data_IF_068727559893
#
_entry.id   IF_068727559893
#
_cell.length_a   1.000
_cell.length_b   1.000
_cell.length_c   1.000
_cell.angle_alpha   90.00
_cell.angle_beta   90.00
_cell.angle_gamma   90.00
#
_symmetry.space_group_name_H-M   'P 1'
#
loop_
_entity.id
_entity.type
_entity.pdbx_description
1 polymer ?
#
# COMPACT_ATOMS: atom_id res chain seq x y z
N UNK A 1 -6.55 2.44 2.44
CA UNK A 1 -5.99 1.23 1.93
C UNK A 1 -5.80 0.52 3.61
N UNK A 2 -5.81 -0.95 3.16
CA UNK A 2 -5.14 -1.53 4.09
C UNK A 2 -4.17 -2.46 4.14
N UNK A 3 -3.11 -2.77 5.01
CA UNK A 3 -2.25 -3.37 5.03
C UNK A 3 -2.26 -4.64 5.87
N UNK A 4 -1.62 -5.52 5.66
CA UNK A 4 -1.99 -7.06 6.79
C UNK A 4 -0.13 -7.47 5.81
N UNK A 5 0.45 -8.30 6.72
CA UNK A 5 1.72 -8.73 6.63
C UNK A 5 1.30 -10.20 6.99
N UNK A 6 1.48 -11.40 6.36
CA UNK A 6 1.66 -12.94 7.01
C UNK A 6 2.78 -13.64 6.97
N UNK A 7 3.37 -13.94 7.91
CA UNK A 7 4.25 -14.11 8.43
C UNK A 7 4.91 -15.49 8.19
N UNK A 8 3.83 -16.55 7.71
CA UNK A 8 4.40 -18.03 7.04
C UNK A 8 4.67 -17.81 5.14
N UNK A 9 4.30 -16.38 4.73
CA UNK A 9 4.52 -16.17 3.33
C UNK A 9 5.30 -15.25 3.58
N UNK A 10 5.86 -14.83 4.30
CA UNK A 10 6.38 -13.60 4.61
C UNK A 10 6.71 -12.55 3.72
N UNK A 11 5.36 -12.06 3.27
CA UNK A 11 4.30 -11.11 2.23
C UNK A 11 3.94 -10.41 2.77
N UNK A 12 3.55 -9.17 2.18
CA UNK A 12 2.68 -7.94 2.81
C UNK A 12 1.61 -7.39 1.83
N UNK A 13 0.55 -6.97 1.91
CA UNK A 13 -0.38 -6.89 1.23
C UNK A 13 -1.21 -5.44 1.37
N UNK A 14 -0.70 -4.89 0.39
CA UNK A 14 -1.88 -3.78 0.18
C UNK A 14 -3.07 -3.82 -0.36
N UNK A 15 -4.08 -3.20 0.24
CA UNK A 15 -5.42 -3.14 -0.17
C UNK A 15 -5.78 -1.78 -0.83
N UNK A 16 -6.09 -1.37 -1.58
CA UNK A 16 -6.81 0.19 -1.63
C UNK A 16 -8.23 0.61 -2.13
N UNK A 17 -8.96 -0.79 -2.40
CA UNK A 17 -10.24 -0.72 -2.36
C UNK A 17 -10.93 -1.77 -1.64
N UNK A 18 -12.03 -1.90 -1.80
CA UNK A 18 -12.98 -3.04 -1.10
C UNK A 18 -12.20 -4.47 -2.18
N UNK A 19 -12.31 -5.70 -1.73
CA UNK A 19 -12.17 -6.96 -2.36
C UNK A 19 -13.00 -7.27 -3.10
N UNK A 20 -12.94 -7.69 -4.81
CA UNK A 20 -13.99 -7.51 -5.80
C UNK A 20 -13.60 -9.06 -6.31
N UNK A 21 -14.18 -9.81 -6.88
CA UNK A 21 -13.91 -10.43 -7.83
C UNK A 21 -13.33 -10.27 -9.24
N UNK A 22 -12.20 -11.02 -9.49
CA UNK A 22 -12.17 -10.44 -10.92
C UNK A 22 -12.95 -10.31 -12.46
N UNK A 23 -12.91 -9.59 -12.51
CA UNK A 23 -13.36 -8.87 -14.13
C UNK A 23 -12.72 -8.41 -15.29
N UNK A 24 -13.27 -8.23 -16.45
CA UNK A 24 -12.28 -8.18 -17.39
C UNK A 24 -11.60 -6.85 -17.36
N UNK A 25 -10.39 -6.17 -17.80
CA UNK A 25 -9.41 -5.55 -17.37
C UNK A 25 -8.75 -5.70 -16.18
N UNK A 26 -8.84 -7.09 -15.71
CA UNK A 26 -7.42 -7.73 -14.49
C UNK A 26 -6.19 -8.11 -15.28
N UNK A 27 -5.53 -7.61 -14.52
CA UNK A 27 -4.07 -8.12 -15.09
C UNK A 27 -3.03 -7.88 -13.65
N UNK A 28 -2.03 -8.67 -13.60
CA UNK A 28 -1.10 -8.66 -13.01
C UNK A 28 0.36 -7.86 -12.92
N UNK A 29 0.95 -6.86 -12.93
CA UNK A 29 2.42 -6.59 -13.17
C UNK A 29 3.36 -7.06 -12.31
N UNK A 30 4.15 -7.65 -12.41
CA UNK A 30 5.52 -8.09 -11.52
C UNK A 30 6.50 -7.18 -11.67
N UNK A 31 7.21 -6.08 -10.79
CA UNK A 31 7.77 -5.89 -10.43
C UNK A 31 8.95 -5.89 -9.90
N UNK A 32 10.16 -4.86 -9.68
CA UNK A 32 11.73 -6.16 -8.85
C UNK A 32 12.44 -7.28 -8.95
N UNK A 33 11.82 -7.68 -10.03
CA UNK A 33 12.14 -9.25 -10.12
C UNK A 33 11.21 -10.25 -9.79
N UNK A 34 10.08 -9.70 -10.04
CA UNK A 34 9.00 -10.46 -9.10
C UNK A 34 8.80 -10.54 -8.03
N UNK A 35 9.12 -9.88 -6.92
CA UNK A 35 9.43 -9.77 -5.57
C UNK A 35 8.09 -8.61 -5.02
N UNK A 36 7.76 -7.67 -6.06
CA UNK A 36 6.41 -7.10 -6.38
C UNK A 36 5.33 -7.42 -7.12
N UNK A 37 4.72 -7.98 -6.28
CA UNK A 37 3.17 -7.81 -7.58
C UNK A 37 2.14 -6.39 -7.48
N UNK A 38 1.44 -6.04 -8.60
CA UNK A 38 0.38 -5.18 -8.98
C UNK A 38 -0.98 -5.93 -9.19
N UNK A 39 -1.68 -5.92 -8.52
CA UNK A 39 -3.12 -6.10 -9.39
C UNK A 39 -3.74 -4.81 -9.55
N UNK A 40 -3.77 -4.93 -10.98
CA UNK A 40 -4.92 -3.77 -11.76
C UNK A 40 -5.83 -4.28 -12.13
N UNK A 41 -7.00 -3.24 -12.09
CA UNK A 41 -7.95 -3.19 -13.00
C UNK A 41 -8.15 -1.68 -13.73
N UNK A 42 -8.01 -1.62 -14.74
CA UNK A 42 -8.25 -0.67 -15.90
C UNK A 42 -7.29 0.34 -15.76
N UNK A 43 -5.48 -0.39 -15.79
CA UNK A 43 -4.49 0.34 -15.44
C UNK A 43 -4.67 0.98 -14.30
N UNK A 44 -5.56 0.86 -13.09
CA UNK A 44 -4.98 1.44 -11.58
C UNK A 44 -4.86 0.12 -10.75
N UNK A 45 -3.65 0.56 -10.00
CA UNK A 45 -3.73 -0.50 -8.59
C UNK A 45 -4.43 -0.74 -8.08
N UNK A 46 -5.17 -1.98 -7.98
CA UNK A 46 -5.98 -2.33 -6.90
C UNK A 46 -5.38 -2.69 -5.51
N UNK A 47 -4.07 -3.55 -5.92
CA UNK A 47 -3.38 -4.27 -4.67
C UNK A 47 -2.03 -4.34 -4.88
N UNK A 48 -1.36 -4.40 -3.76
CA UNK A 48 0.21 -4.84 -4.13
C UNK A 48 0.72 -5.43 -3.17
N UNK A 49 1.23 -6.64 -3.61
CA UNK A 49 1.52 -7.80 -2.79
C UNK A 49 3.07 -8.01 -2.98
N UNK A 50 4.07 -7.35 -1.76
CA UNK A 50 5.25 -7.29 -1.64
C UNK A 50 5.76 -8.64 -1.01
N UNK A 51 6.26 -9.43 -1.91
CA UNK A 51 6.91 -10.98 -1.09
C UNK A 51 8.58 -10.32 -0.60
N UNK A 52 8.91 -11.80 0.17
CA UNK A 52 10.37 -11.29 0.91
C UNK A 52 10.21 -9.73 1.66
N UNK A 53 8.89 -9.62 2.48
CA UNK A 53 8.63 -7.98 2.93
C UNK A 53 9.65 -8.34 4.44
N UNK A 54 10.35 -9.09 4.95
CA UNK A 54 11.02 -9.17 6.00
C UNK A 54 12.68 -8.28 5.54
N UNK A 55 13.04 -8.95 4.17
CA UNK A 55 14.01 -8.77 3.45
C UNK A 55 14.17 -7.33 3.02
N UNK A 56 13.27 -6.76 2.24
CA UNK A 56 13.69 -5.32 1.60
C UNK A 56 12.19 -4.81 1.44
N UNK A 57 11.82 -3.83 2.31
CA UNK A 57 10.46 -3.37 1.80
C UNK A 57 10.90 -1.83 1.12
N UNK A 58 12.18 -2.08 0.34
CA UNK A 58 12.30 -0.69 -0.56
C UNK A 58 12.18 -0.66 -1.65
N UNK A 59 11.54 -2.26 -2.11
CA UNK A 59 11.20 -2.78 -3.39
C UNK A 59 9.73 -2.31 -3.54
N UNK A 60 9.07 -1.42 -2.62
CA UNK A 60 7.88 -0.63 -2.56
C UNK A 60 7.83 0.31 -3.60
N UNK A 61 9.05 1.08 -3.74
CA UNK A 61 9.24 2.24 -4.44
C UNK A 61 9.52 2.46 -6.03
N UNK A 62 9.43 1.08 -6.84
CA UNK A 62 9.27 0.83 -7.68
C UNK A 62 7.22 0.88 -8.30
N UNK A 63 7.08 -0.04 -7.82
CA UNK A 63 5.78 0.44 -7.52
C UNK A 63 5.26 1.89 -7.33
N UNK A 64 5.74 2.41 -6.62
CA UNK A 64 4.97 3.90 -5.89
C UNK A 64 5.69 4.30 -7.72
N UNK A 65 6.81 4.86 -8.05
CA UNK A 65 6.97 5.37 -9.12
C UNK A 65 6.16 4.93 -9.99
N UNK A 66 6.09 3.57 -10.96
CA UNK A 66 5.22 3.38 -12.22
C UNK A 66 4.12 4.06 -11.61
N UNK A 67 3.31 3.57 -10.54
CA UNK A 67 1.58 3.91 -10.37
C UNK A 67 1.54 5.04 -10.01
N UNK A 68 2.28 6.54 -9.36
CA UNK A 68 2.23 7.48 -9.01
C UNK A 68 1.39 7.28 -7.20
N UNK A 69 2.08 6.34 -6.93
CA UNK A 69 2.18 6.57 -5.24
C UNK A 69 2.67 6.98 -4.27
N UNK A 70 2.38 7.19 -2.90
CA UNK A 70 2.78 7.51 -1.76
C UNK A 70 3.76 6.50 -1.79
N UNK A 71 4.85 6.62 -1.76
CA UNK A 71 6.34 5.59 -1.71
C UNK A 71 6.39 5.78 0.15
N UNK A 72 6.31 7.22 0.40
CA UNK A 72 6.43 7.17 1.77
C UNK A 72 5.27 6.23 2.81
N UNK A 73 4.29 6.56 2.44
CA UNK A 73 3.17 5.66 3.06
C UNK A 73 2.91 4.26 2.96
N UNK A 74 3.74 3.95 1.72
CA UNK A 74 3.91 2.72 1.40
C UNK A 74 4.58 2.13 2.43
N UNK A 75 6.02 2.47 2.56
CA UNK A 75 6.86 1.97 3.39
C UNK A 75 6.54 2.13 5.01
N UNK A 76 5.24 3.06 5.18
CA UNK A 76 5.25 3.55 7.14
C UNK A 76 4.30 2.34 6.79
N UNK A 77 3.46 1.95 6.06
CA UNK A 77 2.48 0.57 5.80
C UNK A 77 3.18 -0.59 6.14
N UNK A 78 3.97 -1.20 5.19
CA UNK A 78 4.79 -2.30 5.55
C UNK A 78 5.38 -2.11 6.98
N UNK A 79 6.16 -1.21 7.33
CA UNK A 79 7.07 -1.26 8.70
C UNK A 79 6.03 -1.23 9.76
N UNK A 80 4.31 -0.61 9.97
CA UNK A 80 3.14 -1.06 10.89
C UNK A 80 3.14 -2.61 10.60
N UNK A 81 2.66 -2.96 9.33
CA UNK A 81 2.21 -4.41 9.45
C UNK A 81 3.72 -5.77 9.95
N UNK A 82 4.47 -5.02 9.73
CA UNK A 82 6.09 -6.10 10.30
C UNK A 82 5.74 -6.29 11.84
N UNK A 83 5.40 -4.81 12.21
CA UNK A 83 5.59 -4.46 13.35
C UNK A 83 4.45 -4.98 14.61
N UNK A 84 3.18 -5.52 13.66
CA UNK A 84 2.58 -6.26 14.32
C UNK A 84 1.45 -7.44 13.34
N UNK A 85 2.16 -8.34 13.79
CA UNK A 85 2.18 -9.51 12.46
C UNK A 85 0.82 -9.70 13.07
N UNK A 86 -0.23 -10.85 11.78
CA UNK A 86 -1.15 -11.20 11.86
C UNK A 86 -2.45 -10.51 12.56
N UNK A 87 -2.15 -9.09 12.46
CA UNK A 87 -3.70 -8.08 12.57
C UNK A 87 -3.11 -6.69 10.99
N UNK A 88 -4.54 -6.92 10.96
CA UNK A 88 -5.08 -5.91 9.80
C UNK A 88 -4.41 -4.47 10.32
N UNK A 89 -3.84 -3.58 9.73
CA UNK A 89 -3.56 -2.17 9.93
C UNK A 89 -4.11 -1.25 8.52
N UNK A 90 -5.24 -0.66 9.19
CA UNK A 90 -5.89 0.48 8.55
C UNK A 90 -4.84 1.68 8.27
N UNK A 91 -4.42 2.00 7.37
CA UNK A 91 -3.89 3.67 7.44
C UNK A 91 -4.80 4.42 6.78
N UNK A 92 -5.23 5.62 7.31
CA UNK A 92 -5.73 7.04 6.96
C UNK A 92 -4.75 7.77 6.13
N UNK A 93 -4.28 7.57 5.20
CA UNK A 93 -3.41 8.51 3.86
C UNK A 93 -4.34 9.58 3.66
N UNK A 94 -4.12 10.41 4.16
CA UNK A 94 -5.36 11.83 4.01
C UNK A 94 -4.78 13.21 4.32
N UNK A 95 -4.22 13.77 3.95
CA UNK A 95 -3.32 15.26 4.09
C UNK A 95 -2.17 15.95 4.73
N UNK A 96 -1.18 16.58 4.11
CA UNK A 96 -0.35 16.98 5.22
C UNK A 96 -0.66 17.30 6.62
N UNK A 97 -0.28 16.92 7.36
CA UNK A 97 -0.32 17.72 9.02
C UNK A 97 -0.52 19.34 8.90
N UNK A 98 0.21 19.79 7.68
CA UNK A 98 0.54 20.68 7.83
C UNK A 98 -0.88 21.65 7.70
N UNK A 99 -1.56 20.98 6.48
CA UNK A 99 -2.81 21.55 6.26
C UNK A 99 -4.43 21.54 7.03
N UNK A 100 -4.05 20.51 7.89
CA UNK A 100 -5.05 19.90 9.12
C UNK A 100 -4.74 21.14 10.09
N UNK A 101 -3.52 21.44 10.21
CA UNK A 101 -3.57 22.45 11.44
C UNK A 101 -4.24 23.97 10.85
N UNK A 102 -4.04 24.19 9.29
CA UNK A 102 -4.73 25.54 9.26
C UNK A 102 -6.27 25.51 8.76
N UNK A 103 -6.96 23.85 8.72
CA UNK A 103 -8.27 24.17 8.33
C UNK A 103 -8.60 24.06 9.81
N UNK A 104 -8.24 23.30 10.81
CA UNK A 104 -8.32 23.64 12.30
C UNK A 104 -8.70 25.40 13.11
N UNK A 105 -7.82 26.07 12.53
CA UNK A 105 -7.32 27.21 12.82
C UNK A 105 -7.89 28.40 11.85
N UNK A 106 -8.77 27.81 11.01
CA UNK A 106 -10.13 28.64 10.25
C UNK A 106 -11.20 28.27 10.66
N UNK A 107 -11.61 27.19 11.12
CA UNK A 107 -13.00 26.70 11.69
C UNK A 107 -13.17 27.41 12.96
N UNK A 108 -11.86 28.03 13.82
CA UNK A 108 -12.29 28.73 15.06
C UNK A 108 -11.86 29.94 15.07
N UNK A 109 -11.96 30.48 14.31
CA UNK A 109 -11.89 31.83 13.99
C UNK A 109 -13.16 32.65 13.17
#
# INVERSE_FOLDING_TARGET
>A
MKVDYDPEAKSILFEFGEFRYAEPGDYTEELAGGTCLVWLHDDRPECIQLLSADDDIARLDEAAERFDLDAEGLRAGARAALAAPDREIRIEVGKNLAEAEEEEAAQAA
#
